data_IF_399829243296
#
_entry.id   IF_399829243296
#
_cell.length_a   1.000
_cell.length_b   1.000
_cell.length_c   1.000
_cell.angle_alpha   90.00
_cell.angle_beta   90.00
_cell.angle_gamma   90.00
#
_symmetry.space_group_name_H-M   'P 1'
#
loop_
_entity.id
_entity.type
_entity.pdbx_description
1 polymer ?
#
# COMPACT_ATOMS: atom_id res chain seq x y z
N UNK A 1 -4.59 1.44 26.16
CA UNK A 1 -3.69 0.43 26.87
C UNK A 1 -3.54 -1.36 26.62
N UNK A 2 -5.05 -1.77 26.57
CA UNK A 2 -5.22 -2.87 26.06
C UNK A 2 -4.78 -3.07 24.93
N UNK A 3 -4.90 -2.29 23.97
CA UNK A 3 -4.72 -2.60 22.49
C UNK A 3 -3.21 -2.24 22.15
N UNK A 4 -2.42 -1.50 22.85
CA UNK A 4 -1.53 -0.76 22.58
C UNK A 4 -0.17 -2.31 23.32
N UNK A 5 -0.81 -2.75 24.52
CA UNK A 5 -0.27 -3.83 24.45
C UNK A 5 -0.34 -4.82 24.29
N UNK A 6 -1.52 -5.53 22.89
CA UNK A 6 -1.65 -6.38 22.81
C UNK A 6 -0.93 -6.87 21.36
N UNK A 7 -0.73 -5.32 20.69
CA UNK A 7 0.26 -5.03 19.66
C UNK A 7 1.63 -5.18 19.80
N UNK A 8 2.01 -4.79 20.89
CA UNK A 8 3.52 -5.01 21.22
C UNK A 8 3.48 -6.64 21.48
N UNK A 9 2.65 -7.08 22.06
CA UNK A 9 3.16 -8.58 22.19
C UNK A 9 2.77 -9.48 21.11
N UNK A 10 1.52 -8.95 20.66
CA UNK A 10 1.53 -9.72 18.97
C UNK A 10 2.35 -9.62 17.73
N UNK A 11 2.69 -8.27 17.83
CA UNK A 11 3.04 -7.85 16.51
C UNK A 11 4.94 -7.94 16.59
N UNK A 12 5.47 -8.66 16.07
CA UNK A 12 6.79 -8.67 16.26
C UNK A 12 7.26 -8.13 14.76
N UNK A 13 7.85 -7.22 14.99
CA UNK A 13 9.10 -6.84 13.46
C UNK A 13 10.42 -7.11 13.70
N UNK A 14 10.86 -7.77 12.91
CA UNK A 14 12.63 -7.73 12.80
C UNK A 14 13.22 -6.54 12.81
N UNK A 15 13.40 -6.00 13.59
CA UNK A 15 14.03 -4.61 13.08
C UNK A 15 15.74 -4.60 12.77
N UNK A 16 16.32 -6.07 13.06
CA UNK A 16 17.43 -6.80 12.90
C UNK A 16 17.94 -6.53 11.50
N UNK A 17 16.29 -7.42 11.04
CA UNK A 17 16.56 -7.64 9.62
C UNK A 17 16.10 -6.40 8.22
N UNK A 18 15.34 -5.63 9.29
CA UNK A 18 15.25 -4.58 8.30
C UNK A 18 16.14 -3.56 8.24
N UNK A 19 17.18 -3.33 9.43
CA UNK A 19 18.45 -2.56 9.36
C UNK A 19 19.58 -3.34 8.09
N UNK A 20 19.68 -4.33 8.32
CA UNK A 20 20.49 -5.01 6.98
C UNK A 20 19.95 -4.91 6.09
N UNK A 21 18.66 -4.53 5.49
CA UNK A 21 18.11 -4.23 4.21
C UNK A 21 18.32 -3.01 4.34
N UNK A 22 18.38 -1.97 4.78
CA UNK A 22 18.57 -0.23 4.70
C UNK A 22 20.13 -0.39 4.61
N UNK A 23 20.85 -0.80 5.08
CA UNK A 23 22.53 -0.56 4.39
C UNK A 23 22.83 -1.56 3.26
N UNK A 24 21.73 -2.53 2.75
CA UNK A 24 22.20 -3.19 1.80
C UNK A 24 21.50 -2.37 0.57
N UNK A 25 20.56 -2.09 0.68
CA UNK A 25 19.85 -1.08 -0.41
C UNK A 25 20.43 0.47 -0.35
N UNK A 26 20.68 1.02 -1.66
CA UNK A 26 20.92 2.58 -1.57
C UNK A 26 19.88 3.42 -1.00
N UNK A 27 20.40 4.28 -0.11
CA UNK A 27 19.21 5.47 0.10
C UNK A 27 17.89 5.69 -0.70
N UNK A 28 16.73 5.22 0.40
CA UNK A 28 15.70 5.86 -0.12
C UNK A 28 14.95 4.74 -0.61
N UNK A 29 15.54 3.55 -1.42
CA UNK A 29 15.17 2.32 -2.28
C UNK A 29 14.10 1.53 -1.83
N UNK A 30 14.78 1.35 -0.54
CA UNK A 30 14.02 0.76 0.59
C UNK A 30 12.54 1.04 1.24
N UNK A 31 13.53 1.81 1.76
CA UNK A 31 12.06 2.78 2.50
C UNK A 31 10.78 3.36 1.24
N UNK A 32 10.98 3.96 0.20
CA UNK A 32 10.19 4.16 -0.43
C UNK A 32 9.47 3.15 -1.23
N UNK A 33 9.66 1.28 -1.14
CA UNK A 33 9.19 0.95 -2.04
C UNK A 33 8.37 -0.48 -0.69
N UNK A 34 9.14 0.46 0.44
CA UNK A 34 8.76 -0.91 1.32
C UNK A 34 6.70 -1.41 1.54
N UNK A 35 6.07 -0.68 1.37
CA UNK A 35 4.34 -0.59 1.38
C UNK A 35 4.24 -1.53 0.29
N UNK A 36 4.75 -1.61 -0.77
CA UNK A 36 5.00 -2.79 -2.36
C UNK A 36 5.50 -4.06 -2.01
N UNK A 37 6.35 -4.17 -0.74
CA UNK A 37 6.98 -5.04 -0.98
C UNK A 37 6.42 -5.76 0.28
N UNK A 38 5.43 -5.15 1.21
CA UNK A 38 5.23 -5.98 2.52
C UNK A 38 3.95 -6.40 2.05
N UNK A 39 4.19 -7.81 3.32
CA UNK A 39 2.49 -8.46 2.86
C UNK A 39 1.59 -7.55 2.63
N UNK A 40 0.46 -7.43 1.87
CA UNK A 40 -0.92 -6.25 1.97
C UNK A 40 -1.47 -6.47 2.74
N UNK A 41 -1.87 -7.83 3.36
CA UNK A 41 -2.99 -7.98 4.78
C UNK A 41 -2.43 -7.78 5.65
N UNK A 42 -1.23 -8.08 6.23
CA UNK A 42 -0.77 -7.41 7.14
C UNK A 42 -0.65 -5.78 7.34
N UNK A 43 -0.04 -5.30 6.13
CA UNK A 43 -0.28 -3.96 6.40
C UNK A 43 -1.94 -3.75 6.41
N UNK A 44 -2.67 -3.93 5.80
CA UNK A 44 -4.34 -3.44 5.64
C UNK A 44 -4.47 -3.51 7.77
N UNK A 45 -4.24 -4.91 8.18
CA UNK A 45 -4.71 -4.92 9.57
C UNK A 45 -4.27 -4.47 10.48
N UNK A 46 -2.87 -3.54 10.28
CA UNK A 46 -1.99 -2.75 10.98
C UNK A 46 -2.76 -1.62 10.88
N UNK A 47 -2.50 -0.97 9.78
CA UNK A 47 -3.70 0.45 9.52
C UNK A 47 -5.04 0.19 10.18
N UNK A 48 -5.52 -0.61 9.67
CA UNK A 48 -6.93 -0.68 10.74
C UNK A 48 -6.82 -0.59 12.09
N UNK A 49 -5.80 -1.31 12.77
CA UNK A 49 -5.35 -1.30 14.02
C UNK A 49 -5.18 0.03 14.58
N UNK A 50 -3.98 0.77 13.56
CA UNK A 50 -3.55 2.29 13.72
C UNK A 50 -4.61 2.96 14.19
N UNK A 51 -5.84 2.97 12.84
CA UNK A 51 -6.81 3.83 12.95
C UNK A 51 -7.38 4.05 13.84
N UNK A 52 -8.06 2.64 14.21
CA UNK A 52 -9.19 2.28 15.68
C UNK A 52 -8.48 3.13 16.77
N UNK A 53 -6.88 3.43 16.96
CA UNK A 53 -6.59 4.25 18.04
C UNK A 53 -6.39 5.70 18.07
N UNK A 54 -6.65 6.21 16.79
CA UNK A 54 -6.75 7.64 16.42
C UNK A 54 -8.07 8.17 17.17
N UNK A 55 -7.65 9.06 17.94
CA UNK A 55 -9.74 10.00 17.73
C UNK A 55 -9.53 11.09 16.79
N UNK A 56 -10.58 10.46 16.05
CA UNK A 56 -10.79 10.77 14.87
C UNK A 56 -12.26 12.10 14.94
N UNK A 57 -12.90 12.06 15.65
CA UNK A 57 -14.02 12.94 16.15
C UNK A 57 -13.50 13.57 17.91
N UNK A 58 -14.58 15.13 17.36
CA UNK A 58 -14.43 15.55 18.90
C UNK A 58 -15.59 14.74 19.78
N UNK A 59 -16.73 13.53 19.38
CA UNK A 59 -17.36 13.26 20.09
C UNK A 59 -16.25 11.86 20.34
N UNK A 60 -15.59 11.56 19.72
CA UNK A 60 -14.55 10.21 20.25
C UNK A 60 -13.89 10.49 21.53
N UNK A 61 -13.15 12.03 21.05
CA UNK A 61 -12.42 12.81 22.37
C UNK A 61 -13.19 12.54 23.23
N UNK A 62 -14.68 13.21 23.44
CA UNK A 62 -15.06 13.73 24.83
C UNK A 62 -15.34 12.14 25.19
N UNK A 63 -15.89 10.91 24.47
CA UNK A 63 -16.07 9.64 25.28
C UNK A 63 -14.58 8.91 25.58
N UNK A 64 -13.86 9.43 25.01
CA UNK A 64 -12.00 8.68 25.23
C UNK A 64 -12.03 9.46 26.94
N UNK A 65 -11.76 10.52 26.65
CA UNK A 65 -11.10 11.69 27.62
C UNK A 65 -12.20 11.44 29.10
N UNK A 66 -13.40 11.63 28.45
CA UNK A 66 -14.36 12.08 29.83
C UNK A 66 -14.53 10.49 30.75
N UNK A 67 -14.74 9.06 29.79
CA UNK A 67 -14.56 8.00 30.32
C UNK A 67 -13.58 7.82 31.50
N UNK A 68 -12.35 8.20 31.06
CA UNK A 68 -10.76 8.04 31.71
C UNK A 68 -10.78 9.46 33.05
N UNK A 69 -11.54 10.38 32.74
CA UNK A 69 -11.42 11.37 33.68
C UNK A 69 -12.77 11.15 35.05
N UNK A 70 -13.67 10.57 34.19
CA UNK A 70 -14.84 10.10 35.32
C UNK A 70 -13.84 9.10 36.13
N UNK A 71 -13.66 7.84 35.15
CA UNK A 71 -12.74 6.82 35.87
C UNK A 71 -11.73 7.14 37.11
N UNK A 72 -10.95 8.20 36.99
CA UNK A 72 -10.11 8.69 37.78
C UNK A 72 -10.43 9.85 39.02
N UNK A 73 -11.68 10.31 38.44
CA UNK A 73 -12.77 10.94 39.68
C UNK A 73 -13.01 10.06 40.67
N UNK A 74 -13.75 8.83 40.08
CA UNK A 74 -14.11 7.87 41.08
C UNK A 74 -13.25 7.33 42.07
N UNK A 75 -12.03 6.87 41.27
CA UNK A 75 -10.79 5.96 41.76
C UNK A 75 -10.23 7.14 43.36
N UNK A 76 -10.04 8.26 42.59
CA UNK A 76 -9.34 9.02 44.01
C UNK A 76 -10.83 9.62 45.13
N UNK A 77 -11.83 9.26 44.62
CA UNK A 77 -12.87 9.32 45.79
C UNK A 77 -12.53 8.21 46.40
N UNK A 78 -12.83 7.02 46.12
CA UNK A 78 -12.85 5.70 46.81
C UNK A 78 -11.35 5.70 47.22
N UNK A 79 -10.39 5.94 47.15
CA UNK A 79 -8.82 6.24 47.95
C UNK A 79 -9.02 7.12 49.01
N UNK A 80 -9.82 8.38 48.72
CA UNK A 80 -9.80 9.32 49.93
C UNK A 80 -10.89 8.99 50.93
N UNK A 81 -11.84 8.09 50.50
CA UNK A 81 -12.47 7.57 51.54
C UNK A 81 -11.68 6.07 52.13
N UNK A 82 -10.88 5.55 51.91
CA UNK A 82 -10.56 4.56 52.21
C UNK A 82 -9.12 5.06 53.40
N UNK A 83 -8.72 6.36 53.08
CA UNK A 83 -7.65 6.79 53.75
C UNK A 83 -8.55 7.58 55.25
N UNK A 84 -10.00 7.97 55.24
CA UNK A 84 -10.06 8.57 56.30
C UNK A 84 -11.42 7.39 56.65
N UNK A 85 -11.10 6.38 57.50
CA UNK A 85 -12.79 5.41 57.83
C UNK A 85 -13.75 6.18 59.00
N UNK A 86 -13.56 7.44 59.87
CA UNK A 86 -14.38 8.08 60.30
C UNK A 86 -15.07 8.93 60.05
N UNK A 87 -15.65 8.98 58.96
CA UNK A 87 -16.62 10.14 58.39
C UNK A 87 -17.44 8.92 57.77
N UNK A 88 -17.68 7.40 58.27
CA UNK A 88 -18.85 6.24 57.87
C UNK A 88 -19.71 7.16 58.37
N UNK A 89 -20.64 7.85 57.19
CA UNK A 89 -21.94 7.70 57.32
C UNK A 89 -22.40 6.47 56.76
N UNK A 90 -23.65 5.97 57.71
CA UNK A 90 -23.71 4.76 57.80
C UNK A 90 -24.34 3.78 56.46
N UNK A 91 -24.24 4.59 54.96
CA UNK A 91 -24.20 4.14 53.89
C UNK A 91 -23.51 5.01 52.68
N UNK A 92 -22.24 4.76 52.01
CA UNK A 92 -21.56 5.89 51.15
C UNK A 92 -22.94 5.70 49.57
N UNK A 93 -23.19 4.44 49.51
CA UNK A 93 -24.24 4.39 48.68
C UNK A 93 -25.56 5.04 48.65
N UNK A 94 -26.56 6.01 48.57
CA UNK A 94 -28.02 5.90 48.49
C UNK A 94 -28.55 4.68 48.17
N UNK A 95 -29.60 4.55 48.84
CA UNK A 95 -30.04 3.09 49.36
C UNK A 95 -30.35 2.34 47.63
N UNK A 96 -29.91 1.51 48.05
CA UNK A 96 -29.61 0.01 46.85
C UNK A 96 -30.69 0.35 45.56
N UNK A 97 -30.44 1.50 44.87
CA UNK A 97 -30.67 0.99 43.17
C UNK A 97 -30.52 -0.35 42.73
N UNK A 98 -30.66 -1.32 43.06
CA UNK A 98 -30.13 -2.74 42.66
C UNK A 98 -31.01 -2.85 41.46
N UNK A 99 -31.96 -1.72 40.85
CA UNK A 99 -32.67 -2.20 39.60
C UNK A 99 -31.25 -1.03 38.26
N UNK A 100 -30.91 -0.66 38.96
CA UNK A 100 -29.57 0.32 37.96
C UNK A 100 -28.42 -0.51 38.44
N UNK A 101 -28.33 -0.88 39.06
CA UNK A 101 -26.91 -2.07 38.81
C UNK A 101 -27.19 -2.84 37.77
N UNK A 102 -28.28 -3.51 38.50
CA UNK A 102 -29.01 -4.89 37.53
C UNK A 102 -29.32 -4.12 35.61
N UNK A 103 -29.54 -3.08 36.01
CA UNK A 103 -29.44 -2.41 34.22
C UNK A 103 -27.90 -2.49 33.87
N UNK A 104 -27.42 -1.98 34.27
CA UNK A 104 -25.81 -1.68 33.88
C UNK A 104 -25.19 -3.21 33.35
N UNK A 105 -25.37 -4.44 34.66
CA UNK A 105 -24.73 -5.59 34.19
C UNK A 105 -25.58 -5.89 33.04
N UNK A 106 -26.68 -5.78 33.05
CA UNK A 106 -27.20 -6.15 31.47
C UNK A 106 -27.02 -5.66 30.22
N UNK A 107 -27.24 -4.68 30.63
CA UNK A 107 -26.54 -3.81 29.27
C UNK A 107 -25.07 -4.04 28.46
N UNK A 108 -24.24 -4.32 29.97
CA UNK A 108 -22.70 -4.82 29.43
C UNK A 108 -23.13 -6.31 29.09
N UNK A 109 -23.82 -6.66 29.09
CA UNK A 109 -24.08 -8.67 28.46
C UNK A 109 -24.72 -8.41 27.37
N UNK A 110 -25.85 -7.56 26.86
CA UNK A 110 -26.35 -6.98 25.71
C UNK A 110 -25.28 -6.57 24.16
N UNK A 111 -24.03 -5.54 25.44
CA UNK A 111 -22.52 -5.80 24.41
C UNK A 111 -21.90 -6.36 24.27
N UNK A 112 -22.10 -7.48 24.99
CA UNK A 112 -20.96 -8.75 24.52
C UNK A 112 -21.28 -9.36 23.70
N UNK A 113 -22.67 -10.07 23.93
CA UNK A 113 -23.78 -10.53 23.37
C UNK A 113 -23.64 -10.23 21.44
N UNK A 114 -24.08 -8.81 21.41
CA UNK A 114 -23.97 -7.60 20.73
C UNK A 114 -22.64 -8.32 19.86
N UNK A 115 -21.66 -7.57 20.59
CA UNK A 115 -20.14 -7.53 19.93
C UNK A 115 -19.76 -9.09 19.19
N UNK A 116 -20.08 -10.33 19.94
CA UNK A 116 -19.26 -11.72 19.74
C UNK A 116 -20.26 -12.13 18.59
N UNK A 117 -22.09 -12.25 19.03
CA UNK A 117 -23.01 -12.36 17.09
C UNK A 117 -22.26 -11.29 16.58
N UNK A 118 -21.92 -10.04 16.36
CA UNK A 118 -21.57 -9.38 14.72
C UNK A 118 -19.71 -9.64 14.70
N UNK A 119 -19.25 -10.44 15.06
CA UNK A 119 -18.04 -10.73 14.58
C UNK A 119 -18.22 -12.43 14.22
N UNK A 120 -18.96 -13.03 15.08
CA UNK A 120 -19.51 -14.81 14.55
C UNK A 120 -20.18 -14.28 13.15
N UNK A 121 -20.82 -13.77 13.35
CA UNK A 121 -21.84 -13.93 11.95
C UNK A 121 -21.42 -13.05 10.31
N UNK A 122 -20.78 -12.23 11.22
CA UNK A 122 -19.44 -11.72 10.02
C UNK A 122 -18.45 -12.59 9.69
N UNK A 123 -18.03 -13.18 10.45
CA UNK A 123 -16.84 -14.19 10.19
C UNK A 123 -17.96 -15.43 9.26
N UNK A 124 -19.03 -16.21 9.54
CA UNK A 124 -19.28 -16.96 9.36
C UNK A 124 -19.73 -16.35 7.58
N UNK A 125 -20.15 -15.18 7.44
CA UNK A 125 -20.84 -14.72 6.33
C UNK A 125 -19.93 -14.88 5.02
N UNK A 126 -18.31 -13.95 5.71
CA UNK A 126 -17.31 -13.90 4.75
C UNK A 126 -16.27 -14.78 4.54
N UNK A 127 -17.17 -16.56 5.17
CA UNK A 127 -15.82 -17.34 4.82
C UNK A 127 -15.48 -18.09 3.86
N UNK A 128 -16.61 -18.13 3.00
CA UNK A 128 -16.37 -18.42 1.64
C UNK A 128 -15.78 -17.48 0.53
N UNK A 129 -15.03 -16.62 1.02
CA UNK A 129 -14.28 -15.02 0.15
C UNK A 129 -13.16 -15.05 1.02
N UNK A 130 -12.11 -15.54 1.16
CA UNK A 130 -11.10 -15.72 1.69
C UNK A 130 -10.18 -14.12 1.32
N UNK A 131 -10.64 -13.38 -0.02
CA UNK A 131 -10.08 -12.41 -0.51
C UNK A 131 -10.73 -10.94 0.09
N UNK A 132 -11.74 -11.46 1.46
CA UNK A 132 -12.21 -10.64 2.26
C UNK A 132 -11.30 -10.67 3.57
N UNK A 133 -10.51 -10.49 3.57
CA UNK A 133 -9.36 -10.21 4.61
C UNK A 133 -9.67 -9.58 6.18
N UNK A 134 -10.64 -8.57 6.09
CA UNK A 134 -11.08 -7.84 7.51
C UNK A 134 -12.87 -7.42 6.88
N UNK A 135 -13.40 -7.93 7.98
CA UNK A 135 -14.84 -7.77 8.25
C UNK A 135 -14.86 -6.66 8.94
N UNK A 136 -15.79 -5.83 8.34
CA UNK A 136 -17.22 -4.97 9.30
C UNK A 136 -17.91 -4.87 10.23
N UNK A 137 -17.52 -6.43 10.99
CA UNK A 137 -18.25 -6.66 12.15
C UNK A 137 -19.98 -6.05 12.24
N UNK A 138 -20.64 -6.86 11.27
CA UNK A 138 -21.59 -6.53 11.58
C UNK A 138 -22.81 -7.59 12.07
N UNK A 139 -23.77 -7.57 13.19
CA UNK A 139 -24.36 -8.35 13.04
C UNK A 139 -25.39 -8.97 12.07
N UNK A 140 -25.56 -10.06 11.57
CA UNK A 140 -26.12 -10.10 9.97
C UNK A 140 -27.26 -11.36 10.50
N UNK A 141 -28.48 -11.23 9.97
CA UNK A 141 -28.96 -12.47 10.05
C UNK A 141 -29.08 -13.45 8.68
N UNK A 142 -28.48 -14.50 9.10
CA UNK A 142 -27.98 -15.59 8.17
C UNK A 142 -29.45 -16.57 7.82
N UNK A 143 -29.99 -16.40 7.09
CA UNK A 143 -30.58 -17.32 6.28
C UNK A 143 -30.15 -18.76 5.74
N UNK A 144 -30.70 -19.64 6.14
CA UNK A 144 -29.93 -21.39 6.00
C UNK A 144 -29.92 -21.28 4.43
N UNK A 145 -29.31 -20.49 3.81
CA UNK A 145 -28.63 -20.65 2.54
C UNK A 145 -28.17 -19.43 1.87
N UNK A 146 -28.73 -18.29 2.52
CA UNK A 146 -28.00 -17.05 1.45
C UNK A 146 -26.66 -16.78 2.18
N UNK A 147 -25.46 -16.97 1.86
CA UNK A 147 -24.76 -16.08 2.24
C UNK A 147 -23.73 -15.05 1.69
N UNK A 148 -25.19 -14.79 0.81
CA UNK A 148 -25.16 -13.21 0.14
C UNK A 148 -24.76 -11.76 0.56
N UNK A 149 -24.30 -11.82 1.78
CA UNK A 149 -23.79 -10.68 2.41
C UNK A 149 -22.79 -10.46 3.28
N UNK A 150 -21.40 -11.13 2.99
CA UNK A 150 -20.49 -10.70 3.63
C UNK A 150 -20.24 -9.56 3.85
N UNK A 151 -19.89 -8.70 5.03
CA UNK A 151 -20.14 -7.49 5.12
C UNK A 151 -18.09 -7.15 5.10
N UNK A 152 -17.42 -7.06 3.99
CA UNK A 152 -16.09 -6.85 3.28
C UNK A 152 -16.19 -5.12 4.04
N UNK A 153 -14.89 -5.14 4.60
CA UNK A 153 -14.16 -3.65 4.83
C UNK A 153 -12.99 -3.35 4.01
N UNK A 154 -12.30 -4.36 4.06
CA UNK A 154 -10.87 -4.69 2.93
C UNK A 154 -10.92 -5.59 2.41
N UNK A 155 -10.83 -6.05 1.08
CA UNK A 155 -10.52 -6.69 -0.15
C UNK A 155 -9.21 -6.60 -0.85
N UNK A 156 -8.62 -7.85 -0.82
CA UNK A 156 -7.27 -7.92 -1.02
C UNK A 156 -7.39 -9.23 -1.71
N UNK A 157 -6.84 -8.93 -3.30
CA UNK A 157 -7.19 -10.09 -4.53
C UNK A 157 -5.80 -10.14 -4.99
N UNK A 158 -5.54 -11.31 -5.40
CA UNK A 158 -4.27 -11.62 -6.26
C UNK A 158 -3.27 -12.18 -5.03
N UNK A 159 -2.45 -13.16 -6.34
CA UNK A 159 -1.38 -14.25 -6.27
C UNK A 159 -0.03 -13.31 -6.03
N UNK A 160 0.53 -13.11 -4.67
CA UNK A 160 1.40 -12.23 -4.21
C UNK A 160 2.86 -13.07 -4.43
N UNK A 161 3.10 -14.43 -4.64
CA UNK A 161 3.83 -15.26 -5.09
C UNK A 161 3.84 -16.30 -5.73
N UNK A 162 3.01 -16.43 -7.17
CA UNK A 162 2.65 -17.45 -8.19
C UNK A 162 4.01 -17.99 -8.37
N UNK A 163 3.99 -19.49 -8.43
CA UNK A 163 4.88 -20.33 -8.59
C UNK A 163 5.51 -20.73 -10.10
N UNK A 164 4.72 -20.93 -10.97
CA UNK A 164 4.82 -20.81 -12.58
C UNK A 164 4.40 -19.59 -13.44
N UNK A 165 5.44 -19.34 -14.32
CA UNK A 165 4.91 -18.46 -15.46
C UNK A 165 3.61 -18.87 -16.14
N UNK A 166 2.77 -19.55 -16.07
CA UNK A 166 1.45 -19.66 -16.52
C UNK A 166 0.38 -18.96 -15.75
N UNK A 167 0.67 -19.16 -14.40
CA UNK A 167 0.06 -18.98 -13.16
C UNK A 167 0.34 -17.28 -13.15
N UNK A 168 1.47 -16.80 -13.56
CA UNK A 168 1.40 -15.48 -12.94
C UNK A 168 0.80 -14.30 -14.72
N UNK A 169 1.16 -14.88 -15.96
CA UNK A 169 0.63 -14.37 -16.96
C UNK A 169 -0.89 -14.51 -17.48
N UNK A 170 -1.16 -15.70 -17.10
CA UNK A 170 -2.54 -16.18 -16.99
C UNK A 170 -3.10 -16.38 -15.69
N UNK A 171 -3.43 -15.29 -14.30
CA UNK A 171 -4.05 -15.33 -13.74
C UNK A 171 -5.25 -15.87 -13.71
N UNK A 172 -5.79 -16.91 -12.87
CA UNK A 172 -7.15 -17.73 -12.64
C UNK A 172 -7.84 -16.17 -12.95
N UNK A 173 -9.12 -16.04 -13.79
CA UNK A 173 -10.14 -15.01 -14.30
C UNK A 173 -10.87 -15.23 -12.81
N UNK A 174 -10.73 -13.76 -12.19
CA UNK A 174 -11.72 -13.86 -10.88
C UNK A 174 -12.67 -12.83 -11.24
N UNK A 175 -13.78 -13.17 -11.70
CA UNK A 175 -14.76 -11.90 -11.74
C UNK A 175 -15.04 -11.67 -9.97
N UNK A 176 -15.72 -10.38 -9.91
CA UNK A 176 -15.32 -10.63 -8.50
C UNK A 176 -16.91 -10.77 -8.12
N UNK A 177 -16.98 -12.31 -7.02
CA UNK A 177 -18.40 -12.68 -6.52
C UNK A 177 -18.94 -11.69 -6.28
N UNK A 178 -20.56 -11.43 -6.67
CA UNK A 178 -21.71 -10.39 -6.68
C UNK A 178 -21.73 -10.33 -5.50
N UNK A 179 -21.61 -10.84 -4.85
CA UNK A 179 -21.74 -10.85 -3.34
C UNK A 179 -20.93 -9.66 -2.62
N UNK A 180 -19.69 -9.41 -2.94
CA UNK A 180 -18.61 -8.58 -2.90
C UNK A 180 -18.86 -7.23 -3.83
N UNK A 181 -19.75 -7.46 -4.47
CA UNK A 181 -19.87 -6.24 -5.40
C UNK A 181 -20.74 -5.41 -4.21
N UNK A 182 -21.70 -6.04 -3.39
CA UNK A 182 -22.31 -5.35 -2.67
C UNK A 182 -21.83 -5.01 -1.45
N UNK A 183 -20.73 -4.95 -1.19
CA UNK A 183 -20.13 -4.13 -0.38
C UNK A 183 -19.99 -2.96 -0.32
N UNK A 184 -20.70 -2.12 -0.30
CA UNK A 184 -20.82 -0.57 -0.26
C UNK A 184 -20.42 0.12 0.67
N UNK A 185 -20.27 -0.44 1.44
CA UNK A 185 -18.65 0.14 2.82
C UNK A 185 -17.10 -0.24 2.53
N UNK A 186 -16.87 -0.96 1.33
CA UNK A 186 -15.70 -1.28 1.33
C UNK A 186 -14.45 0.44 1.35
N UNK A 187 -13.91 -0.30 2.00
CA UNK A 187 -12.68 1.00 2.59
C UNK A 187 -11.63 0.69 1.73
N UNK A 188 -10.83 -0.25 1.35
CA UNK A 188 -9.55 -0.56 0.96
C UNK A 188 -9.57 -1.41 0.30
N UNK A 189 -9.03 -1.60 -1.34
CA UNK A 189 -8.82 -2.15 -2.21
C UNK A 189 -7.80 -2.52 -2.99
N UNK A 190 -7.60 -3.76 -2.76
CA UNK A 190 -6.27 -3.95 -3.61
C UNK A 190 -5.97 -4.94 -4.52
N UNK A 191 -5.91 -5.13 -5.56
CA UNK A 191 -5.89 -5.67 -6.29
C UNK A 191 -4.43 -6.49 -7.07
N UNK A 192 -3.94 -7.59 -7.66
CA UNK A 192 -2.25 -7.34 -7.64
C UNK A 192 -2.79 -8.24 -9.06
N UNK A 193 -2.28 -8.36 -10.34
CA UNK A 193 -1.82 -9.54 -11.76
C UNK A 193 -3.37 -9.34 -12.21
N UNK A 194 -4.67 -8.48 -11.83
CA UNK A 194 -5.52 -8.72 -12.03
C UNK A 194 -6.25 -7.79 -13.36
N UNK A 195 -7.38 -7.78 -14.25
CA UNK A 195 -7.66 -7.31 -15.44
C UNK A 195 -8.63 -6.38 -14.27
N UNK A 196 -8.27 -4.79 -14.72
CA UNK A 196 -8.64 -3.97 -14.10
C UNK A 196 -10.50 -3.59 -14.73
N UNK A 197 -11.32 -3.87 -13.97
CA UNK A 197 -12.95 -3.87 -14.31
C UNK A 197 -13.33 -2.70 -13.61
N UNK A 198 -14.46 -2.45 -14.77
CA UNK A 198 -15.07 -1.20 -14.36
C UNK A 198 -15.99 -0.61 -13.00
N UNK A 199 -16.57 -2.04 -12.67
CA UNK A 199 -16.99 -2.42 -11.41
C UNK A 199 -16.31 -1.74 -9.97
N UNK A 200 -15.28 -1.27 -9.95
CA UNK A 200 -14.57 -0.44 -9.29
C UNK A 200 -15.05 0.64 -8.79
N UNK A 201 -15.88 1.55 -9.44
CA UNK A 201 -16.72 2.84 -9.89
C UNK A 201 -17.42 2.71 -8.58
N UNK A 202 -17.86 1.54 -8.45
CA UNK A 202 -19.25 1.56 -7.53
C UNK A 202 -19.03 1.44 -5.99
N UNK A 203 -17.44 1.83 -5.25
CA UNK A 203 -16.98 1.86 -4.44
C UNK A 203 -16.72 2.85 -3.89
N UNK A 204 -17.85 3.93 -3.81
CA UNK A 204 -17.80 5.03 -3.45
C UNK A 204 -17.06 5.59 -2.36
N UNK A 205 -17.19 4.62 -1.36
CA UNK A 205 -16.64 4.51 -0.16
C UNK A 205 -15.02 4.06 0.10
N UNK A 206 -14.24 3.89 -0.78
CA UNK A 206 -12.83 3.56 -0.91
C UNK A 206 -11.86 4.82 -0.23
N UNK A 207 -11.37 4.42 0.56
CA UNK A 207 -10.21 5.25 1.37
C UNK A 207 -8.60 5.14 0.84
N UNK A 208 -8.68 3.52 0.32
CA UNK A 208 -6.98 2.77 0.10
C UNK A 208 -7.16 2.10 -1.38
N UNK A 209 -6.97 2.64 -2.69
CA UNK A 209 -7.00 1.80 -4.05
C UNK A 209 -5.48 1.45 -4.20
N UNK A 210 -5.06 0.08 -4.49
CA UNK A 210 -4.05 -0.24 -4.93
C UNK A 210 -4.43 -1.13 -6.37
N UNK A 211 -3.95 -1.13 -7.19
CA UNK A 211 -4.39 -1.89 -8.59
C UNK A 211 -3.07 -1.98 -9.05
N UNK A 212 -2.85 -3.46 -9.56
CA UNK A 212 -1.47 -3.78 -10.48
C UNK A 212 -1.96 -4.82 -11.47
N UNK A 213 -1.73 -4.07 -12.63
CA UNK A 213 -1.78 -4.75 -14.01
C UNK A 213 -1.42 -5.80 -14.69
N UNK A 214 -2.05 -6.58 -15.22
CA UNK A 214 -0.93 -8.06 -15.70
C UNK A 214 -0.10 -7.15 -17.16
N UNK A 215 1.48 -7.54 -16.98
CA UNK A 215 1.98 -7.08 -17.67
C UNK A 215 1.95 -7.67 -19.38
N UNK A 216 1.17 -8.53 -19.93
CA UNK A 216 0.48 -8.83 -21.27
C UNK A 216 -0.89 -8.84 -21.90
N UNK A 217 -1.73 -8.20 -20.41
CA UNK A 217 -2.86 -7.76 -21.22
C UNK A 217 -3.22 -7.04 -22.11
N UNK A 218 -4.29 -7.05 -23.50
CA UNK A 218 -3.98 -6.49 -23.90
C UNK A 218 -4.89 -5.27 -23.99
N UNK A 219 -5.60 -5.36 -22.85
CA UNK A 219 -7.12 -4.22 -22.92
C UNK A 219 -6.89 -4.26 -21.03
N UNK A 220 -6.59 -2.89 -20.86
CA UNK A 220 -6.61 -2.18 -19.51
C UNK A 220 -6.74 -0.74 -19.24
N UNK A 221 -8.28 -0.57 -19.81
CA UNK A 221 -8.61 0.92 -19.63
C UNK A 221 -9.77 1.16 -18.29
N UNK A 222 -8.48 2.13 -17.27
CA UNK A 222 -9.24 2.52 -16.60
C UNK A 222 -10.87 3.45 -16.81
N UNK A 223 -11.70 3.32 -16.48
CA UNK A 223 -12.56 4.11 -17.42
C UNK A 223 -12.56 5.35 -17.06
N UNK A 224 -12.67 6.36 -17.80
CA UNK A 224 -12.42 7.76 -17.79
C UNK A 224 -13.42 8.68 -16.58
N UNK A 225 -14.29 7.84 -16.43
CA UNK A 225 -15.58 8.08 -14.81
C UNK A 225 -15.16 7.71 -13.80
N UNK A 226 -14.76 6.45 -13.44
CA UNK A 226 -13.86 5.84 -12.71
C UNK A 226 -13.68 6.54 -11.22
N UNK A 227 -13.12 7.69 -11.06
CA UNK A 227 -12.58 8.42 -10.36
C UNK A 227 -13.93 9.64 -9.88
N UNK A 228 -14.76 9.70 -10.61
CA UNK A 228 -15.52 11.04 -10.25
C UNK A 228 -16.33 11.09 -9.04
N UNK A 229 -16.68 9.97 -8.30
CA UNK A 229 -17.68 9.63 -7.32
C UNK A 229 -16.43 9.33 -5.79
N UNK A 230 -15.30 9.18 -6.23
CA UNK A 230 -14.03 8.53 -4.86
C UNK A 230 -13.81 9.98 -4.13
N UNK A 231 -14.34 10.51 -3.82
CA UNK A 231 -13.87 11.80 -2.58
C UNK A 231 -13.41 11.34 -1.27
N UNK A 232 -13.60 10.38 -1.01
CA UNK A 232 -13.29 9.43 0.29
C UNK A 232 -11.58 9.14 0.09
N UNK A 233 -11.48 8.73 -1.07
CA UNK A 233 -10.25 7.90 -1.33
C UNK A 233 -8.83 8.94 -1.39
N UNK A 234 -8.02 8.09 -0.28
CA UNK A 234 -6.82 8.93 0.38
C UNK A 234 -5.51 8.49 -0.38
N UNK A 235 -5.34 7.66 -1.01
CA UNK A 235 -4.55 6.80 -1.58
C UNK A 235 -4.63 6.30 -2.68
N UNK A 236 -3.98 6.23 -3.42
CA UNK A 236 -4.26 5.55 -4.84
C UNK A 236 -2.41 4.81 -5.35
N UNK A 237 -2.70 3.56 -5.61
CA UNK A 237 -1.58 3.16 -6.12
C UNK A 237 -1.65 2.17 -7.55
N UNK A 238 -1.10 2.48 -8.42
CA UNK A 238 -1.64 1.86 -9.44
C UNK A 238 -0.19 1.64 -10.46
N UNK A 239 -0.09 0.43 -10.94
CA UNK A 239 1.25 -0.11 -11.36
C UNK A 239 1.30 -1.23 -12.47
N UNK A 240 1.86 -0.97 -13.48
CA UNK A 240 1.71 -2.34 -14.53
C UNK A 240 0.89 -1.80 -15.66
N UNK A 241 0.89 -0.56 -15.72
CA UNK A 241 -0.30 -0.27 -16.89
C UNK A 241 0.96 0.18 -17.78
N UNK A 242 1.56 -0.85 -18.46
CA UNK A 242 2.60 -0.65 -19.65
C UNK A 242 1.95 -0.21 -20.91
N UNK A 243 1.04 -0.47 -21.61
CA UNK A 243 0.58 0.10 -22.64
C UNK A 243 -0.14 0.87 -22.60
N UNK A 244 -0.62 2.09 -21.16
CA UNK A 244 -1.70 2.61 -21.04
C UNK A 244 -1.32 3.99 -20.73
N UNK A 245 -1.79 4.95 -22.58
CA UNK A 245 -1.04 5.96 -22.92
C UNK A 245 -1.88 7.65 -22.04
N UNK A 246 -2.79 7.28 -21.43
CA UNK A 246 -3.46 8.27 -21.01
C UNK A 246 -4.30 7.82 -19.45
N UNK A 247 -4.28 8.28 -18.29
CA UNK A 247 -4.99 8.09 -17.34
C UNK A 247 -6.10 8.70 -17.17
N UNK A 248 -7.21 8.34 -16.53
CA UNK A 248 -8.55 8.98 -16.14
C UNK A 248 -8.25 10.38 -15.46
N UNK A 249 -9.52 11.09 -15.22
CA UNK A 249 -9.53 12.31 -14.58
C UNK A 249 -9.10 12.49 -12.99
N UNK A 250 -8.48 12.72 -12.31
CA UNK A 250 -8.37 12.72 -10.66
C UNK A 250 -9.19 14.05 -10.01
N UNK A 251 -10.27 14.46 -11.07
CA UNK A 251 -11.06 15.64 -10.65
C UNK A 251 -12.13 15.02 -9.32
N UNK A 252 -12.17 14.13 -8.97
CA UNK A 252 -13.56 13.61 -8.02
C UNK A 252 -12.32 13.50 -6.86
N UNK A 253 -11.01 13.32 -6.85
CA UNK A 253 -10.22 13.09 -5.81
C UNK A 253 -9.99 13.94 -4.69
N UNK A 254 -10.93 14.77 -4.45
CA UNK A 254 -11.10 15.81 -3.57
C UNK A 254 -9.84 15.55 -1.99
N UNK A 255 -10.28 14.07 -1.78
CA UNK A 255 -9.55 13.70 -0.35
C UNK A 255 -8.56 12.91 -0.31
N UNK A 256 -7.45 13.36 -1.67
CA UNK A 256 -6.41 12.59 -1.93
C UNK A 256 -5.34 13.21 -1.17
N UNK A 257 -4.29 11.71 -0.70
CA UNK A 257 -3.33 12.62 0.02
C UNK A 257 -1.95 12.10 -0.38
N UNK A 258 -1.92 10.64 -1.40
CA UNK A 258 -1.04 10.36 -1.82
C UNK A 258 -1.40 9.68 -3.12
N UNK A 259 -0.18 9.73 -4.07
CA UNK A 259 -0.26 9.29 -5.79
C UNK A 259 0.93 8.05 -5.51
N UNK A 260 0.74 7.35 -6.16
CA UNK A 260 1.66 6.13 -6.70
C UNK A 260 1.49 5.73 -8.11
N UNK A 261 2.33 6.10 -9.13
CA UNK A 261 2.05 5.50 -10.37
C UNK A 261 3.70 4.44 -10.68
N UNK A 262 3.50 3.79 -11.05
CA UNK A 262 4.90 2.77 -11.64
C UNK A 262 4.27 1.99 -12.88
N UNK A 263 5.57 2.08 -13.54
CA UNK A 263 5.87 1.33 -14.99
C UNK A 263 4.68 1.27 -15.72
N UNK A 264 4.03 2.89 -16.09
CA UNK A 264 3.80 3.54 -16.89
C UNK A 264 4.49 3.56 -18.60
N UNK A 265 4.87 2.50 -19.30
CA UNK A 265 5.92 2.79 -20.42
C UNK A 265 5.15 3.61 -21.24
N UNK A 266 3.98 3.91 -21.89
CA UNK A 266 3.57 4.36 -22.61
C UNK A 266 2.65 5.98 -22.27
N UNK A 267 2.40 6.49 -20.97
CA UNK A 267 1.78 7.26 -20.55
C UNK A 267 2.66 8.72 -21.16
N UNK A 268 1.85 9.59 -21.99
CA UNK A 268 2.49 10.16 -22.53
C UNK A 268 2.23 11.69 -21.47
N UNK A 269 1.23 11.92 -20.47
CA UNK A 269 0.82 13.20 -19.91
C UNK A 269 0.21 12.71 -18.61
N UNK A 270 0.49 13.89 -17.64
CA UNK A 270 -0.28 13.49 -16.61
C UNK A 270 -1.83 14.38 -16.25
N UNK A 271 -2.35 13.60 -15.95
CA UNK A 271 -3.77 14.22 -15.31
C UNK A 271 -3.72 15.15 -14.41
N UNK A 272 -4.58 16.37 -14.97
CA UNK A 272 -4.32 17.69 -13.92
C UNK A 272 -4.69 17.56 -12.28
N UNK A 273 -3.81 18.32 -11.63
CA UNK A 273 -3.91 18.44 -10.00
C UNK A 273 -4.77 19.31 -9.47
N UNK A 274 -5.95 19.47 -10.17
CA UNK A 274 -6.26 21.28 -9.93
C UNK A 274 -7.19 20.79 -8.16
N UNK A 275 -7.58 20.02 -8.21
CA UNK A 275 -8.19 19.91 -6.92
C UNK A 275 -7.92 18.91 -5.95
N UNK A 276 -6.36 18.89 -6.10
CA UNK A 276 -5.24 17.65 -5.17
C UNK A 276 -5.01 18.89 -4.00
N UNK A 277 -5.50 19.65 -3.08
CA UNK A 277 -4.71 20.48 -2.01
C UNK A 277 -4.35 19.66 -1.58
N UNK A 278 -4.93 18.45 -0.97
CA UNK A 278 -4.78 17.79 0.07
C UNK A 278 -3.59 16.74 0.21
N UNK A 279 -2.99 16.72 -1.15
CA UNK A 279 -1.81 15.55 -1.77
C UNK A 279 -0.42 16.30 -0.56
N UNK A 280 0.17 14.82 -0.22
CA UNK A 280 1.37 14.85 0.69
C UNK A 280 2.49 14.34 0.42
N UNK A 281 1.83 13.27 -0.86
CA UNK A 281 2.50 12.33 -1.55
C UNK A 281 2.79 12.01 -3.08
N UNK A 282 3.81 12.32 -3.99
CA UNK A 282 3.58 11.72 -5.16
C UNK A 282 5.02 11.24 -5.56
N UNK A 283 4.34 9.72 -5.89
CA UNK A 283 5.38 9.12 -5.92
C UNK A 283 5.16 8.47 -7.88
N UNK A 284 6.58 8.57 -8.33
CA UNK A 284 6.68 8.09 -10.07
C UNK A 284 7.55 7.61 -10.23
N UNK A 285 7.28 6.08 -10.43
CA UNK A 285 8.51 5.22 -10.73
C UNK A 285 8.49 4.56 -12.32
N UNK A 286 9.27 4.77 -13.06
CA UNK A 286 9.39 3.89 -13.97
C UNK A 286 8.39 4.51 -15.73
N UNK A 287 8.39 5.85 -15.54
CA UNK A 287 7.46 6.58 -16.24
C UNK A 287 8.23 6.97 -17.67
N UNK A 288 8.71 6.39 -18.37
CA UNK A 288 9.71 7.17 -19.27
C UNK A 288 9.38 7.58 -20.70
N UNK A 289 8.50 7.34 -20.97
CA UNK A 289 7.84 8.50 -22.13
C UNK A 289 7.12 9.80 -21.99
N UNK A 290 6.23 10.06 -20.53
CA UNK A 290 6.80 11.73 -19.74
C UNK A 290 7.49 12.65 -20.50
N UNK A 291 7.15 13.64 -20.94
CA UNK A 291 7.86 14.69 -21.23
C UNK A 291 7.99 15.86 -20.68
N UNK A 292 7.13 16.22 -19.58
CA UNK A 292 6.68 17.03 -18.60
C UNK A 292 5.90 16.93 -17.72
N UNK A 293 6.10 17.12 -16.47
CA UNK A 293 5.78 17.43 -15.08
C UNK A 293 3.78 18.01 -15.20
N UNK A 294 3.24 17.40 -14.11
CA UNK A 294 2.31 18.78 -14.79
C UNK A 294 2.38 19.78 -13.94
N UNK A 295 1.17 21.01 -13.36
CA UNK A 295 1.26 21.79 -13.09
C UNK A 295 1.19 21.23 -11.32
N UNK A 296 2.37 21.95 -10.70
CA UNK A 296 2.84 21.67 -9.46
C UNK A 296 1.98 22.54 -8.27
N UNK A 297 1.39 23.93 -8.77
CA UNK A 297 0.86 24.98 -8.14
C UNK A 297 -0.30 24.76 -7.22
N UNK A 298 -1.12 23.84 -7.69
CA UNK A 298 -2.69 23.25 -6.77
C UNK A 298 -1.66 22.45 -5.54
N UNK A 299 -0.57 21.66 -5.34
CA UNK A 299 -0.25 20.67 -4.66
C UNK A 299 0.58 21.25 -3.33
N UNK A 300 0.07 21.84 -2.63
CA UNK A 300 0.84 23.39 -2.05
C UNK A 300 1.29 22.29 -0.59
N UNK A 301 0.37 21.35 -0.06
CA UNK A 301 0.58 20.41 0.85
C UNK A 301 1.82 19.50 0.62
N UNK A 302 2.69 19.40 -0.10
CA UNK A 302 3.31 18.18 -0.43
C UNK A 302 4.76 18.49 0.57
N UNK A 303 4.69 16.85 1.22
CA UNK A 303 6.12 16.38 1.84
C UNK A 303 6.52 15.57 0.94
N UNK A 304 6.18 15.01 0.10
CA UNK A 304 7.29 14.46 -0.53
C UNK A 304 7.19 13.79 -2.01
N UNK A 305 8.16 13.92 -2.29
CA UNK A 305 8.14 13.74 -4.24
C UNK A 305 9.40 13.31 -4.47
N UNK A 306 9.03 11.76 -5.14
CA UNK A 306 10.00 10.98 -5.64
C UNK A 306 9.56 10.75 -7.03
N UNK A 307 10.77 10.85 -7.90
CA UNK A 307 10.65 10.19 -9.34
C UNK A 307 11.89 9.46 -9.47
N UNK A 308 11.63 7.64 -9.59
CA UNK A 308 12.40 7.15 -9.80
C UNK A 308 12.73 6.54 -11.34
N UNK A 309 13.49 6.73 -11.50
CA UNK A 309 13.87 6.14 -13.36
C UNK A 309 14.14 7.52 -14.25
N UNK A 310 14.04 7.36 -15.26
CA UNK A 310 14.14 8.34 -16.61
C UNK A 310 12.59 9.20 -16.82
N UNK A 311 12.99 10.55 -16.33
CA UNK A 311 12.00 11.27 -16.52
C UNK A 311 13.08 12.72 -17.31
N UNK A 312 12.13 12.73 -18.82
CA UNK A 312 12.86 13.28 -19.57
C UNK A 312 13.02 14.77 -19.89
N UNK A 313 11.76 15.00 -18.59
CA UNK A 313 11.89 16.98 -18.17
C UNK A 313 13.06 16.95 -17.29
N UNK A 314 14.47 16.18 -16.86
CA UNK A 314 14.82 16.48 -16.13
C UNK A 314 16.70 17.00 -17.74
N UNK A 315 16.51 16.83 -18.72
CA UNK A 315 17.35 16.73 -19.33
C UNK A 315 16.54 17.80 -20.98
N UNK A 316 15.13 17.66 -21.59
CA UNK A 316 14.80 17.76 -22.25
C UNK A 316 14.38 19.04 -22.53
N UNK A 317 14.99 20.52 -21.49
CA UNK A 317 14.73 21.80 -21.82
C UNK A 317 13.55 21.88 -20.85
N UNK A 318 12.44 20.98 -20.34
CA UNK A 318 11.43 21.34 -19.07
C UNK A 318 11.80 21.94 -17.84
N UNK A 319 12.96 21.23 -16.88
CA UNK A 319 13.27 22.73 -15.72
C UNK A 319 14.38 23.09 -15.84
N UNK A 320 14.82 23.35 -16.94
CA UNK A 320 15.38 24.01 -17.61
C UNK A 320 16.44 24.15 -18.81
N UNK A 321 17.72 24.04 -18.92
CA UNK A 321 18.57 23.86 -20.15
C UNK A 321 18.61 22.63 -20.96
N UNK A 322 18.34 22.59 -22.60
CA UNK A 322 18.44 20.71 -22.63
C UNK A 322 19.85 20.50 -23.04
N UNK A 323 19.80 19.38 -22.18
CA UNK A 323 21.18 18.66 -22.20
C UNK A 323 20.79 17.19 -23.11
N UNK A 324 20.74 17.17 -24.07
CA UNK A 324 20.48 15.48 -24.32
C UNK A 324 21.51 14.74 -24.67
N UNK A 325 22.86 14.93 -23.94
CA UNK A 325 24.18 13.96 -23.65
C UNK A 325 23.68 13.35 -22.16
N UNK A 326 22.79 13.88 -21.00
CA UNK A 326 22.32 13.55 -20.18
C UNK A 326 21.89 11.90 -20.64
N UNK A 327 22.47 10.86 -19.66
CA UNK A 327 21.69 9.29 -19.11
C UNK A 327 20.11 9.36 -19.52
N UNK A 328 19.54 10.63 -19.41
CA UNK A 328 18.16 10.52 -19.06
C UNK A 328 17.49 10.95 -20.14
N UNK A 329 18.02 11.41 -21.25
CA UNK A 329 17.19 11.70 -22.54
C UNK A 329 18.02 10.67 -23.83
N UNK A 330 19.06 10.28 -23.31
CA UNK A 330 19.60 9.01 -24.42
C UNK A 330 18.20 7.49 -24.21
N UNK A 331 18.64 6.51 -25.08
CA UNK A 331 17.80 5.81 -24.88
C UNK A 331 18.00 4.85 -23.75
N UNK A 332 16.74 4.40 -23.58
CA UNK A 332 16.88 4.12 -22.30
C UNK A 332 17.38 1.97 -22.11
N UNK A 333 17.89 1.95 -21.31
CA UNK A 333 18.56 0.71 -21.41
C UNK A 333 18.37 -0.63 -20.57
N UNK A 334 17.11 0.20 -19.58
CA UNK A 334 16.01 -1.16 -19.56
C UNK A 334 15.19 -1.26 -20.30
N UNK A 335 14.11 0.01 -20.57
CA UNK A 335 12.98 -0.17 -21.30
C UNK A 335 13.00 -0.30 -22.72
N UNK A 336 14.31 -0.15 -23.28
CA UNK A 336 14.36 0.79 -24.94
C UNK A 336 13.48 1.62 -25.57
N UNK A 337 12.88 2.50 -24.22
CA UNK A 337 12.58 4.16 -24.60
C UNK A 337 13.31 4.29 -25.42
N UNK A 338 12.80 5.20 -26.87
CA UNK A 338 13.97 5.91 -27.53
C UNK A 338 14.55 7.38 -26.93
N UNK A 339 15.32 7.97 -27.77
CA UNK A 339 15.89 9.48 -27.18
C UNK A 339 15.24 10.23 -26.93
N UNK A 340 14.83 11.19 -26.24
CA UNK A 340 14.21 12.31 -25.95
C UNK A 340 14.60 13.48 -27.02
N UNK A 341 13.90 14.45 -27.42
CA UNK A 341 14.64 15.64 -28.24
C UNK A 341 13.61 16.74 -27.07
N UNK A 342 14.95 17.51 -27.41
CA UNK A 342 14.67 19.32 -26.80
C UNK A 342 13.24 19.68 -27.04
N UNK A 343 12.67 20.37 -26.15
CA UNK A 343 10.59 20.87 -26.11
C UNK A 343 11.45 21.92 -26.84
N UNK A 344 10.56 22.76 -27.73
CA UNK A 344 10.99 23.59 -28.08
C UNK A 344 10.91 24.91 -27.94
N UNK A 345 11.73 25.70 -27.76
CA UNK A 345 12.44 27.32 -27.55
C UNK A 345 10.81 28.26 -27.73
N UNK A 346 10.42 28.18 -29.04
CA UNK A 346 8.91 28.97 -28.60
C UNK A 346 7.42 28.40 -28.39
N UNK A 347 7.56 27.53 -27.45
CA UNK A 347 6.67 26.53 -26.66
C UNK A 347 5.51 27.40 -26.03
N UNK A 348 4.34 27.51 -26.20
CA UNK A 348 3.29 28.07 -25.60
C UNK A 348 2.78 26.47 -24.20
N UNK A 349 2.98 25.43 -24.51
CA UNK A 349 2.85 24.44 -23.92
C UNK A 349 3.83 23.57 -22.96
N UNK A 350 3.40 23.08 -21.83
CA UNK A 350 4.69 22.37 -21.44
C UNK A 350 5.67 23.30 -20.85
N UNK A 351 5.33 24.35 -20.58
CA UNK A 351 6.46 25.33 -19.45
C UNK A 351 5.97 24.90 -17.99
N UNK A 352 7.40 24.92 -17.56
CA UNK A 352 7.15 24.85 -15.55
C UNK A 352 6.81 26.33 -14.88
N UNK A 353 5.53 26.12 -14.29
CA UNK A 353 5.16 27.24 -13.59
C UNK A 353 6.31 27.51 -12.79
N UNK A 354 6.27 28.78 -12.05
CA UNK A 354 7.20 29.34 -10.74
C UNK A 354 7.02 28.13 -9.50
N UNK A 355 5.85 28.18 -9.10
CA UNK A 355 5.67 26.88 -8.24
C UNK A 355 6.07 25.58 -8.38
N UNK A 356 5.97 25.05 -10.01
CA UNK A 356 6.29 23.91 -10.31
C UNK A 356 7.99 23.87 -10.23
N UNK A 357 8.52 24.90 -10.64
CA UNK A 357 10.00 24.85 -10.35
C UNK A 357 10.75 25.31 -8.90
N UNK A 358 9.95 25.69 -8.20
CA UNK A 358 10.40 25.93 -6.76
C UNK A 358 10.27 24.81 -6.03
N UNK A 359 9.01 23.79 -6.20
CA UNK A 359 8.71 22.54 -5.75
C UNK A 359 10.29 21.30 -6.36
N UNK A 360 9.90 21.82 -7.39
CA UNK A 360 11.19 20.79 -8.20
C UNK A 360 11.94 21.08 -7.21
N UNK A 361 12.45 22.26 -6.67
CA UNK A 361 13.81 22.75 -6.13
C UNK A 361 13.84 22.12 -5.17
N UNK A 362 13.01 22.21 -4.07
CA UNK A 362 12.44 21.89 -2.93
C UNK A 362 12.71 20.42 -2.83
N UNK A 363 12.70 19.41 -3.48
CA UNK A 363 13.02 18.33 -3.87
C UNK A 363 13.96 17.31 -4.67
N UNK A 364 14.84 18.39 -5.46
CA UNK A 364 15.94 18.33 -6.05
C UNK A 364 16.24 16.73 -5.86
N UNK A 365 17.05 16.25 -4.75
CA UNK A 365 17.68 14.89 -4.48
C UNK A 365 16.43 14.16 -5.05
N UNK A 366 15.51 13.93 -5.17
CA UNK A 366 14.39 12.81 -5.42
C UNK A 366 13.55 13.04 -7.10
N UNK A 367 14.05 13.79 -7.31
CA UNK A 367 13.60 14.40 -8.50
C UNK A 367 13.74 14.10 -10.26
N UNK A 368 15.28 14.48 -9.62
CA UNK A 368 16.10 13.73 -10.89
C UNK A 368 17.09 13.04 -10.92
N UNK A 369 16.57 11.51 -10.65
CA UNK A 369 17.37 10.69 -10.10
C UNK A 369 18.58 9.84 -11.02
N UNK A 370 18.85 8.57 -10.52
CA UNK A 370 20.04 7.77 -11.56
C UNK A 370 18.50 7.05 -12.77
N UNK A 371 18.89 7.09 -14.14
CA UNK A 371 18.57 5.80 -14.72
C UNK A 371 18.15 4.82 -14.27
N UNK A 372 17.17 4.10 -14.42
CA UNK A 372 17.70 2.35 -13.73
C UNK A 372 18.42 1.71 -14.95
N UNK A 373 19.96 0.95 -14.77
CA UNK A 373 20.25 -0.31 -15.58
C UNK A 373 20.00 -1.70 -15.48
N UNK A 374 20.59 -2.18 -16.18
CA UNK A 374 20.13 -4.08 -16.29
C UNK A 374 20.89 -4.22 -15.02
N UNK A 375 20.35 -5.34 -14.25
CA UNK A 375 20.48 -5.65 -12.98
C UNK A 375 20.49 -4.71 -12.03
N UNK A 376 19.47 -3.31 -11.92
CA UNK A 376 19.34 -2.77 -11.08
C UNK A 376 17.64 -2.63 -10.56
N UNK A 377 16.88 -2.82 -11.74
CA UNK A 377 15.53 -3.18 -11.55
C UNK A 377 15.97 -4.25 -13.36
N UNK A 378 15.09 -5.47 -12.88
CA UNK A 378 14.96 -6.62 -13.92
C UNK A 378 13.56 -5.97 -14.15
N UNK A 379 13.51 -6.07 -15.18
CA UNK A 379 12.17 -6.33 -16.53
C UNK A 379 10.91 -7.45 -16.03
N UNK A 380 9.56 -7.44 -16.45
CA UNK A 380 8.81 -8.54 -16.48
C UNK A 380 9.83 -10.04 -15.96
N UNK A 381 9.40 -10.96 -15.31
CA UNK A 381 9.91 -12.41 -15.83
C UNK A 381 9.11 -13.14 -16.93
N UNK A 382 10.19 -13.39 -17.33
CA UNK A 382 10.01 -14.34 -18.61
C UNK A 382 9.96 -16.08 -18.36
N UNK A 383 9.09 -16.97 -19.46
CA UNK A 383 9.95 -18.28 -19.02
C UNK A 383 10.77 -18.72 -18.74
N UNK A 384 12.38 -18.48 -19.42
CA UNK A 384 13.41 -18.21 -19.50
C UNK A 384 14.28 -17.58 -18.14
N UNK A 385 14.07 -17.21 -17.75
CA UNK A 385 14.61 -16.78 -16.32
C UNK A 385 14.16 -17.23 -15.15
N UNK A 386 12.54 -17.99 -15.40
CA UNK A 386 11.60 -18.42 -14.17
C UNK A 386 12.01 -20.11 -14.26
N UNK A 387 12.06 -20.60 -15.47
CA UNK A 387 12.45 -22.39 -15.30
C UNK A 387 13.33 -22.26 -14.07
N UNK A 388 14.53 -21.65 -14.11
CA UNK A 388 15.54 -22.59 -13.30
C UNK A 388 15.35 -22.18 -11.70
N UNK A 389 14.43 -21.44 -11.30
CA UNK A 389 13.98 -21.06 -10.11
C UNK A 389 13.15 -22.48 -9.61
N UNK A 390 12.37 -22.31 -10.40
CA UNK A 390 11.01 -23.49 -10.44
C UNK A 390 10.49 -23.50 -9.00
N UNK A 391 9.99 -21.99 -8.47
CA UNK A 391 8.87 -21.24 -7.34
C UNK A 391 9.90 -21.31 -6.13
N UNK A 392 11.36 -21.62 -5.96
CA UNK A 392 12.06 -21.86 -4.78
C UNK A 392 13.41 -20.61 -5.06
N UNK A 393 12.67 -19.55 -3.70
CA UNK A 393 13.56 -18.65 -3.02
C UNK A 393 14.84 -18.46 -3.16
N UNK A 394 15.88 -18.06 -3.32
CA UNK A 394 17.10 -17.36 -2.71
C UNK A 394 18.04 -18.98 -3.83
N UNK A 395 17.57 -19.54 -3.99
CA UNK A 395 18.49 -20.44 -5.53
C UNK A 395 18.83 -19.77 -6.43
N UNK A 396 20.47 -20.50 -6.39
CA UNK A 396 21.01 -19.87 -7.35
C UNK A 396 20.98 -20.59 -9.01
N UNK A 397 20.79 -19.30 -9.55
CA UNK A 397 20.23 -19.62 -11.47
C UNK A 397 21.41 -19.87 -12.05
N UNK A 398 21.45 -19.69 -13.31
CA UNK A 398 22.56 -20.02 -14.32
C UNK A 398 22.19 -18.82 -14.96
N UNK A 399 22.84 -17.75 -15.52
CA UNK A 399 23.24 -16.85 -16.31
C UNK A 399 24.17 -16.94 -17.51
N UNK A 400 23.81 -16.29 -19.10
CA UNK A 400 24.49 -16.60 -20.34
C UNK A 400 26.00 -15.97 -20.25
N UNK A 401 25.81 -14.66 -18.89
CA UNK A 401 27.37 -14.77 -18.61
C UNK A 401 27.87 -15.28 -17.90
N UNK A 402 27.41 -15.90 -16.83
CA UNK A 402 27.91 -16.88 -15.81
C UNK A 402 28.36 -15.49 -14.66
N UNK A 403 27.57 -14.53 -14.38
CA UNK A 403 27.23 -13.54 -14.15
C UNK A 403 26.38 -14.12 -12.53
N UNK A 404 26.97 -14.06 -11.11
CA UNK A 404 25.81 -14.09 -10.14
C UNK A 404 24.85 -13.89 -9.85
N UNK A 405 23.72 -14.56 -9.72
CA UNK A 405 22.29 -14.47 -9.63
C UNK A 405 21.62 -15.62 -9.05
N UNK A 406 20.54 -14.92 -8.51
CA UNK A 406 19.75 -15.28 -7.47
C UNK A 406 18.25 -15.58 -7.95
N UNK A 407 17.37 -16.84 -7.64
CA UNK A 407 15.94 -16.87 -7.48
C UNK A 407 14.69 -15.78 -6.59
N UNK A 408 14.91 -15.14 -6.85
CA UNK A 408 14.29 -13.27 -6.09
C UNK A 408 12.76 -13.59 -6.63
N UNK A 409 12.09 -12.93 -5.76
CA UNK A 409 10.86 -12.11 -6.02
C UNK A 409 10.61 -10.67 -5.68
N UNK A 410 10.88 -9.89 -6.26
CA UNK A 410 11.19 -9.04 -6.40
C UNK A 410 9.57 -8.05 -6.51
N UNK A 411 9.07 -7.44 -5.65
CA UNK A 411 7.63 -6.63 -5.97
C UNK A 411 6.32 -7.69 -5.71
N UNK A 412 6.23 -8.74 -5.21
CA UNK A 412 5.49 -9.99 -5.46
C UNK A 412 5.56 -9.99 -6.68
N UNK A 413 5.65 -10.41 -7.45
CA UNK A 413 6.39 -10.84 -8.69
C UNK A 413 6.22 -12.18 -9.18
N UNK A 414 6.41 -12.65 -9.77
CA UNK A 414 6.57 -14.59 -10.06
C UNK A 414 8.50 -14.48 -9.84
N UNK A 415 8.75 -15.55 -9.06
CA UNK A 415 9.99 -16.23 -8.64
C UNK A 415 10.56 -16.17 -10.13
N UNK A 416 11.60 -15.12 -10.13
CA UNK A 416 12.82 -15.18 -11.73
C UNK A 416 13.91 -15.21 -11.24
N UNK A 417 14.60 -15.38 -11.92
CA UNK A 417 16.51 -15.44 -11.98
C UNK A 417 17.15 -13.78 -11.89
N UNK A 418 17.67 -13.48 -11.03
CA UNK A 418 17.72 -12.27 -10.63
C UNK A 418 19.43 -11.90 -10.79
N UNK A 419 19.75 -11.15 -11.64
CA UNK A 419 21.62 -10.56 -11.79
C UNK A 419 21.58 -9.31 -10.60
N UNK A 420 20.87 -8.32 -9.23
CA UNK A 420 20.53 -7.84 -8.86
C UNK A 420 21.30 -7.99 -7.91
N UNK A 421 22.41 -7.23 -7.34
CA UNK A 421 23.25 -7.79 -6.42
C UNK A 421 22.84 -7.59 -4.87
N UNK A 422 21.95 -6.61 -5.05
CA UNK A 422 21.32 -5.99 -3.59
C UNK A 422 20.32 -7.34 -2.78
N UNK A 423 19.67 -7.67 -3.05
CA UNK A 423 18.48 -9.67 -2.89
C UNK A 423 20.16 -10.04 -2.39
N UNK A 424 21.09 -10.44 -3.42
CA UNK A 424 22.43 -11.28 -3.21
C UNK A 424 22.87 -11.16 -1.90
N UNK A 425 23.31 -10.18 -1.92
CA UNK A 425 24.11 -9.61 -0.22
C UNK A 425 23.46 -8.69 1.08
N UNK A 426 22.21 -8.86 0.56
CA UNK A 426 20.86 -9.10 1.56
C UNK A 426 20.88 -10.36 2.13
N UNK A 427 20.75 -11.21 1.42
CA UNK A 427 20.45 -12.82 2.04
C UNK A 427 21.78 -13.12 2.95
N UNK A 428 22.70 -13.20 2.15
CA UNK A 428 24.29 -12.88 2.85
C UNK A 428 24.35 -12.86 4.14
N UNK A 429 24.13 -11.21 4.07
CA UNK A 429 23.94 -10.70 5.62
C UNK A 429 23.20 -11.29 6.21
N UNK A 430 21.84 -11.38 6.01
CA UNK A 430 20.58 -12.13 6.78
C UNK A 430 20.92 -13.43 7.61
N UNK A 431 21.83 -14.20 6.31
CA UNK A 431 22.44 -15.79 6.85
C UNK A 431 23.70 -15.80 7.72
N UNK A 432 24.72 -14.93 7.46
CA UNK A 432 25.74 -14.64 8.23
C UNK A 432 25.55 -14.19 9.80
N UNK A 433 24.66 -13.67 9.93
CA UNK A 433 23.98 -12.74 11.18
C UNK A 433 23.33 -13.37 11.97
N UNK A 434 22.54 -14.53 11.34
CA UNK A 434 21.15 -15.51 11.72
C UNK A 434 19.99 -14.69 12.34
N UNK A 435 19.40 -13.85 11.11
CA UNK A 435 18.79 -13.34 11.08
C UNK A 435 17.81 -13.22 10.25
N UNK A 436 16.10 -12.91 10.49
CA UNK A 436 15.23 -13.59 9.67
C UNK A 436 14.78 -15.31 9.37
N UNK A 437 14.37 -15.00 8.34
CA UNK A 437 13.56 -16.08 8.16
C UNK A 437 14.88 -17.40 7.74
N UNK A 438 14.72 -18.63 8.47
CA UNK A 438 15.56 -19.54 8.70
C UNK A 438 16.13 -20.21 7.05
N UNK A 439 17.18 -20.12 6.73
CA UNK A 439 17.86 -20.37 5.76
C UNK A 439 17.74 -22.00 5.81
N UNK A 440 17.90 -22.75 4.05
CA UNK A 440 17.52 -23.21 3.32
C UNK A 440 19.26 -23.87 2.88
N UNK A 441 19.54 -24.90 3.82
CA UNK A 441 20.65 -25.84 3.86
C UNK A 441 21.28 -26.00 2.40
N UNK A 442 19.98 -26.60 1.51
CA UNK A 442 20.00 -26.96 -0.19
C UNK A 442 20.32 -25.52 -1.00
N UNK A 443 19.20 -24.99 -0.80
CA UNK A 443 19.19 -23.91 -1.75
C UNK A 443 19.82 -22.62 -1.71
N UNK A 444 20.31 -22.76 -0.13
CA UNK A 444 20.92 -21.44 0.30
C UNK A 444 22.73 -21.73 0.15
N UNK A 445 23.13 -23.10 0.50
CA UNK A 445 24.49 -23.47 0.72
C UNK A 445 25.13 -22.69 0.18
N UNK A 446 25.45 -21.91 -0.89
CA UNK A 446 26.11 -21.09 -2.05
C UNK A 446 25.78 -19.72 -1.53
N UNK A 447 25.10 -19.08 -0.97
CA UNK A 447 25.18 -18.10 0.18
C UNK A 447 25.77 -18.22 1.52
N UNK A 448 26.04 -19.17 2.15
CA UNK A 448 26.38 -19.79 3.29
C UNK A 448 25.83 -20.15 4.28
N UNK A 449 24.84 -20.83 4.07
CA UNK A 449 23.96 -21.35 4.77
C UNK A 449 24.41 -22.61 5.21
N UNK A 450 24.45 -23.52 6.43
CA UNK A 450 25.04 -24.36 6.99
C UNK A 450 23.72 -25.62 7.71
#
# INVERSE_FOLDING_TARGET
>A
MLVVVYCLSAFTFDRTKFAINMEVYPSGWFEQTASVNADPVQVAVIYKSLKSLRIMSVLECLSRVGVNVMFSFRSHDIVQLSRRPRRLRSSVYPKRHRLGALGLVLYALLVVIFVEESMRTSAQACQPHPECVVNAHRWTILQSSSLTQCPCLMLIDGDIAPKTFDEWIMPKKRELPVELRRCSNLRHLSLAYTNTQAWMKEFTKLEFLHVESKVTSPMVFLPDDIFDDMSSLTHVHLAMFAPMAKLPSFQGLTGLKSITLAAFLALQEFPLLTNLHNLERLVIVGLPSIDSLPDLAPVQSLKSFVVSDRGTWCCNGFLGDCDLSSDKCMVHPVWGTPAATCLPSNRTEKIATPATLELVQKFAPTVCGPVLRPGELEGPPTPDIMAPCNGTLYRQCPTPDNTESMCYNARFMAIACTTNPFPIEMRRRQIAQGVGDKCDPEAEAWLGCT
#
